data_IF_292196449959
#
_entry.id   IF_292196449959
#
_cell.length_a   1.000
_cell.length_b   1.000
_cell.length_c   1.000
_cell.angle_alpha   90.00
_cell.angle_beta   90.00
_cell.angle_gamma   90.00
#
_symmetry.space_group_name_H-M   'P 1'
#
loop_
_entity.id
_entity.type
_entity.pdbx_description
1 polymer ?
#
# COMPACT_ATOMS: atom_id res chain seq x y z
N UNK A 1 -2.87 18.51 -20.44
CA UNK A 1 -3.93 17.83 -21.53
C UNK A 1 -3.18 16.06 -20.91
N UNK A 2 -2.84 15.94 -19.80
CA UNK A 2 -2.56 14.36 -19.49
C UNK A 2 -3.52 13.21 -19.13
N UNK A 3 -3.16 12.39 -20.10
CA UNK A 3 -4.13 11.05 -19.92
C UNK A 3 -4.43 10.52 -18.60
N UNK A 4 -5.41 10.31 -17.42
CA UNK A 4 -5.78 9.48 -16.33
C UNK A 4 -5.34 8.24 -17.11
N UNK A 5 -4.48 7.78 -16.08
CA UNK A 5 -4.04 6.46 -15.39
C UNK A 5 -4.72 5.93 -14.51
N UNK A 6 -6.20 5.65 -14.72
CA UNK A 6 -7.34 4.91 -14.12
C UNK A 6 -6.49 3.79 -14.55
N UNK A 7 -5.92 2.86 -13.85
CA UNK A 7 -5.65 1.45 -13.75
C UNK A 7 -6.97 0.74 -14.92
N UNK A 8 -6.91 1.09 -16.33
CA UNK A 8 -7.36 0.13 -16.76
C UNK A 8 -6.86 -1.21 -16.85
N UNK A 9 -7.89 -2.06 -16.89
CA UNK A 9 -7.66 -3.98 -17.18
C UNK A 9 -6.84 -4.06 -18.02
N UNK A 10 -5.19 -3.68 -18.10
CA UNK A 10 -4.22 -4.13 -18.74
C UNK A 10 -4.44 -5.41 -19.55
N UNK A 11 -4.85 -5.21 -20.69
CA UNK A 11 -4.77 -6.63 -21.52
C UNK A 11 -3.63 -7.82 -21.26
N UNK A 12 -3.65 -9.47 -21.26
CA UNK A 12 -2.46 -9.57 -21.45
C UNK A 12 -1.70 -8.93 -22.77
N UNK A 13 -0.66 -9.08 -22.60
CA UNK A 13 0.97 -9.26 -23.96
C UNK A 13 1.11 -9.95 -24.26
N UNK A 14 0.36 -9.63 -25.78
CA UNK A 14 0.36 -11.13 -26.87
C UNK A 14 1.44 -11.43 -27.53
N UNK A 15 2.26 -10.27 -28.24
CA UNK A 15 3.62 -10.76 -29.17
C UNK A 15 4.60 -10.96 -27.99
N UNK A 16 5.31 -11.84 -28.39
CA UNK A 16 6.87 -11.87 -27.76
C UNK A 16 7.44 -11.21 -28.27
N UNK A 17 8.24 -10.11 -27.33
CA UNK A 17 9.06 -8.98 -28.05
C UNK A 17 10.57 -9.56 -28.30
N UNK A 18 10.85 -9.76 -29.28
CA UNK A 18 11.79 -10.53 -30.08
C UNK A 18 13.29 -9.98 -29.49
N UNK A 19 13.77 -9.28 -28.53
CA UNK A 19 14.54 -8.76 -28.41
C UNK A 19 15.19 -10.17 -27.24
N UNK A 20 14.03 -11.13 -26.75
CA UNK A 20 14.10 -12.41 -25.72
C UNK A 20 14.41 -13.08 -25.94
N UNK A 21 14.70 -13.55 -27.74
CA UNK A 21 14.47 -14.89 -27.67
C UNK A 21 16.12 -15.44 -27.43
N UNK A 22 17.38 -14.16 -27.21
CA UNK A 22 18.82 -14.19 -26.77
C UNK A 22 18.65 -14.52 -25.84
N UNK A 23 18.31 -14.63 -24.56
CA UNK A 23 18.74 -14.62 -22.90
C UNK A 23 18.47 -16.17 -22.49
N UNK A 24 19.66 -16.60 -21.81
CA UNK A 24 19.77 -17.63 -21.25
C UNK A 24 18.66 -17.81 -19.90
N UNK A 25 17.52 -18.24 -19.82
CA UNK A 25 16.49 -17.90 -18.87
C UNK A 25 17.05 -18.47 -17.72
N UNK A 26 17.92 -19.84 -17.88
CA UNK A 26 18.54 -20.21 -16.39
C UNK A 26 19.38 -19.79 -15.82
N UNK A 27 20.29 -18.98 -16.73
CA UNK A 27 21.31 -18.02 -16.24
C UNK A 27 20.92 -16.53 -15.59
N UNK A 28 19.84 -16.34 -16.10
CA UNK A 28 19.01 -15.14 -15.76
C UNK A 28 18.02 -15.30 -14.48
N UNK A 29 17.57 -16.33 -14.04
CA UNK A 29 16.55 -16.77 -13.04
C UNK A 29 17.60 -16.94 -11.80
N UNK A 30 19.00 -17.60 -12.14
CA UNK A 30 20.51 -17.62 -11.16
C UNK A 30 20.50 -16.49 -10.79
N UNK A 31 20.80 -15.50 -11.54
CA UNK A 31 21.46 -13.90 -11.21
C UNK A 31 20.12 -13.26 -10.67
N UNK A 32 18.97 -13.74 -11.03
CA UNK A 32 17.80 -12.68 -10.28
C UNK A 32 17.49 -13.47 -8.66
N UNK A 33 18.08 -14.45 -8.39
CA UNK A 33 17.58 -15.47 -7.67
C UNK A 33 18.74 -15.11 -6.43
N UNK A 34 19.82 -14.90 -6.81
CA UNK A 34 21.09 -14.62 -6.25
C UNK A 34 21.13 -13.18 -5.54
N UNK A 35 20.64 -12.19 -6.30
CA UNK A 35 20.43 -10.86 -5.72
C UNK A 35 19.32 -10.56 -4.93
N UNK A 36 18.60 -11.49 -4.65
CA UNK A 36 17.40 -10.99 -3.76
C UNK A 36 17.75 -10.40 -2.54
N UNK A 37 16.84 -9.18 -2.02
CA UNK A 37 17.83 -8.59 -1.06
C UNK A 37 16.92 -9.26 0.23
N UNK A 38 15.74 -10.17 0.16
CA UNK A 38 15.21 -10.48 1.50
C UNK A 38 16.48 -11.71 1.95
N UNK A 39 16.28 -11.14 3.36
CA UNK A 39 17.28 -12.46 4.24
C UNK A 39 16.48 -13.53 4.76
N UNK A 40 14.90 -13.43 4.37
CA UNK A 40 14.26 -14.40 4.58
C UNK A 40 14.12 -16.02 3.57
N UNK A 41 15.05 -17.22 4.15
CA UNK A 41 15.36 -18.47 3.11
C UNK A 41 13.93 -18.63 2.09
N UNK A 42 13.11 -18.21 3.34
CA UNK A 42 11.19 -19.25 2.60
C UNK A 42 11.26 -18.58 1.57
N UNK A 43 10.82 -17.01 1.50
CA UNK A 43 10.35 -15.81 0.61
C UNK A 43 11.60 -15.98 -0.64
N UNK A 44 12.76 -16.31 -0.67
CA UNK A 44 13.41 -16.54 -1.94
C UNK A 44 13.08 -17.34 -2.41
N UNK A 45 12.57 -19.11 -1.67
CA UNK A 45 11.86 -20.07 -2.10
C UNK A 45 10.57 -19.54 -2.89
N UNK A 46 9.82 -18.99 -2.27
CA UNK A 46 8.34 -18.46 -2.99
C UNK A 46 9.03 -17.83 -4.36
N UNK A 47 9.68 -16.53 -4.14
CA UNK A 47 9.88 -15.87 -5.44
C UNK A 47 10.25 -16.36 -6.77
N UNK A 48 11.32 -17.10 -5.80
CA UNK A 48 12.18 -18.38 -7.54
C UNK A 48 10.52 -18.92 -7.84
N UNK A 49 10.24 -19.69 -6.99
CA UNK A 49 9.28 -20.27 -7.66
C UNK A 49 7.73 -19.26 -8.71
N UNK A 50 8.02 -18.17 -8.38
CA UNK A 50 7.02 -17.62 -8.57
C UNK A 50 7.55 -16.89 -10.24
N UNK A 51 8.54 -16.79 -10.07
CA UNK A 51 9.18 -16.18 -11.27
C UNK A 51 9.43 -17.72 -12.18
N UNK A 52 9.88 -18.86 -11.59
CA UNK A 52 9.68 -19.75 -12.13
C UNK A 52 7.87 -20.05 -13.33
N UNK A 53 7.43 -19.94 -12.32
CA UNK A 53 5.46 -20.17 -12.99
C UNK A 53 5.54 -19.27 -13.60
N UNK A 54 5.75 -18.20 -14.04
CA UNK A 54 5.80 -17.19 -14.71
C UNK A 54 6.68 -16.84 -16.01
N UNK A 55 7.41 -17.70 -15.87
CA UNK A 55 8.62 -17.86 -16.80
C UNK A 55 9.03 -19.45 -16.89
N UNK A 56 8.20 -20.75 -17.71
CA UNK A 56 8.44 -21.65 -17.93
C UNK A 56 9.68 -21.53 -18.44
N UNK A 57 10.38 -22.85 -19.12
CA UNK A 57 11.31 -23.18 -19.79
C UNK A 57 10.84 -22.72 -21.53
N UNK A 58 9.58 -23.63 -21.76
CA UNK A 58 8.97 -23.47 -23.26
C UNK A 58 8.89 -21.87 -23.47
N UNK A 59 9.21 -21.12 -22.85
CA UNK A 59 8.17 -19.67 -22.93
C UNK A 59 9.40 -18.72 -22.82
N UNK A 60 8.74 -17.69 -23.83
CA UNK A 60 9.87 -16.37 -24.22
C UNK A 60 9.00 -15.31 -23.43
N UNK A 61 9.37 -13.65 -23.47
CA UNK A 61 8.56 -12.63 -22.92
C UNK A 61 7.78 -11.98 -24.09
N UNK A 62 6.46 -11.84 -23.39
CA UNK A 62 6.08 -12.11 -22.12
C UNK A 62 5.49 -13.85 -21.71
N UNK A 63 5.29 -13.75 -20.69
CA UNK A 63 4.71 -15.18 -20.44
C UNK A 63 3.97 -15.47 -20.05
N UNK A 64 3.83 -16.82 -19.92
CA UNK A 64 2.35 -17.26 -19.70
C UNK A 64 1.15 -16.67 -19.12
N UNK A 65 0.27 -16.14 -18.91
CA UNK A 65 -0.93 -15.87 -18.29
C UNK A 65 -1.44 -16.96 -16.93
N UNK A 66 -0.99 -16.86 -15.65
CA UNK A 66 -0.80 -18.08 -15.07
C UNK A 66 -1.96 -17.18 -13.71
N UNK A 67 -3.19 -18.26 -13.44
CA UNK A 67 -4.03 -17.97 -12.24
C UNK A 67 -3.87 -17.90 -11.13
N UNK A 68 -3.46 -16.58 -9.98
CA UNK A 68 -3.52 -16.79 -8.51
C UNK A 68 -3.64 -18.36 -8.32
N UNK A 69 -4.72 -19.10 -8.24
CA UNK A 69 -4.90 -19.93 -7.88
C UNK A 69 -3.52 -21.59 -8.12
N UNK A 70 -2.94 -21.24 -9.11
CA UNK A 70 -1.89 -21.82 -9.68
C UNK A 70 -1.12 -21.51 -8.85
N UNK A 71 -0.50 -20.05 -8.92
CA UNK A 71 0.47 -19.67 -8.22
C UNK A 71 0.46 -20.15 -6.34
N UNK A 72 -0.09 -20.17 -6.46
CA UNK A 72 -0.69 -20.97 -4.90
C UNK A 72 -0.61 -22.39 -4.06
N UNK A 73 -0.71 -23.34 -5.28
CA UNK A 73 -1.00 -24.52 -5.39
C UNK A 73 0.47 -24.70 -5.62
N UNK A 74 1.24 -24.34 -6.35
CA UNK A 74 2.75 -24.34 -6.35
C UNK A 74 3.37 -24.83 -5.17
N UNK A 75 3.22 -22.95 -4.77
CA UNK A 75 3.93 -22.74 -3.04
C UNK A 75 3.09 -23.93 -2.14
N UNK A 76 1.82 -24.04 -2.31
CA UNK A 76 1.21 -25.38 -0.98
C UNK A 76 2.01 -26.76 -1.29
N UNK A 77 2.43 -27.02 -2.50
CA UNK A 77 2.99 -28.52 -3.53
C UNK A 77 4.54 -28.24 -2.81
N UNK A 78 5.32 -27.18 -2.67
CA UNK A 78 6.66 -27.08 -2.03
C UNK A 78 6.29 -27.34 -0.60
N UNK A 79 5.81 -26.51 -0.28
CA UNK A 79 5.58 -26.56 1.02
C UNK A 79 5.39 -28.02 1.82
N UNK A 80 4.45 -28.59 1.29
CA UNK A 80 4.36 -29.95 1.10
C UNK A 80 3.16 -30.47 2.41
N UNK A 81 3.11 -30.04 3.64
CA UNK A 81 2.36 -30.34 4.63
C UNK A 81 1.95 -29.02 5.77
N UNK A 82 0.51 -28.54 5.52
CA UNK A 82 0.39 -27.39 6.34
C UNK A 82 -0.60 -27.08 5.85
N UNK A 83 -1.48 -26.27 6.38
CA UNK A 83 -2.82 -24.83 6.11
C UNK A 83 -2.07 -24.23 4.94
N UNK A 84 -2.89 -24.13 3.93
CA UNK A 84 -2.46 -23.50 2.48
C UNK A 84 -1.99 -21.89 2.77
N UNK A 85 -0.95 -21.21 1.99
CA UNK A 85 -0.42 -20.39 2.28
C UNK A 85 -1.07 -18.64 1.44
N UNK A 86 -1.57 -18.42 2.17
CA UNK A 86 -2.64 -17.26 2.20
C UNK A 86 -2.13 -15.94 1.16
N UNK A 87 -1.00 -15.55 1.90
CA UNK A 87 0.10 -14.41 1.65
C UNK A 87 1.14 -14.37 0.04
N UNK A 88 0.36 -15.31 -1.21
CA UNK A 88 1.03 -15.21 -2.68
C UNK A 88 0.70 -13.71 -2.87
N UNK A 89 -0.15 -13.17 -3.04
CA UNK A 89 -0.48 -11.50 -3.38
C UNK A 89 0.94 -10.84 -2.75
N UNK A 90 1.22 -11.38 -1.49
CA UNK A 90 2.02 -10.30 -0.63
C UNK A 90 3.75 -10.47 -1.86
N UNK A 91 4.03 -11.61 -1.34
CA UNK A 91 5.09 -12.34 -1.84
C UNK A 91 5.58 -11.47 -3.75
N UNK A 92 4.49 -11.49 -4.28
CA UNK A 92 4.01 -10.95 -5.11
C UNK A 92 4.43 -9.40 -5.50
N UNK A 93 3.81 -9.11 -4.38
CA UNK A 93 4.44 -7.17 -4.38
C UNK A 93 5.47 -6.91 -3.70
N UNK A 94 6.35 -7.79 -2.86
CA UNK A 94 7.57 -7.72 -2.48
C UNK A 94 8.52 -7.95 -3.63
N UNK A 95 8.02 -9.40 -4.69
CA UNK A 95 9.10 -9.11 -5.43
C UNK A 95 8.74 -7.76 -6.59
N UNK A 96 8.19 -7.36 -6.72
CA UNK A 96 7.66 -6.26 -7.29
C UNK A 96 8.24 -5.01 -7.03
N UNK A 97 8.22 -4.62 -5.62
CA UNK A 97 8.15 -3.14 -4.96
C UNK A 97 10.27 -3.40 -4.32
N UNK A 98 10.43 -4.30 -3.15
CA UNK A 98 11.56 -4.63 -2.90
C UNK A 98 12.74 -5.23 -3.82
N UNK A 99 12.48 -6.19 -4.47
CA UNK A 99 13.23 -6.69 -5.15
C UNK A 99 13.27 -6.32 -7.01
N UNK A 100 12.34 -5.35 -7.16
CA UNK A 100 12.56 -4.72 -8.59
C UNK A 100 11.90 -5.40 -9.71
N UNK A 101 11.28 -6.24 -9.97
CA UNK A 101 10.50 -7.04 -10.67
C UNK A 101 9.51 -6.03 -11.11
N UNK A 102 9.61 -5.03 -11.57
CA UNK A 102 7.64 -4.73 -12.35
C UNK A 102 7.57 -5.26 -13.23
N UNK A 103 8.40 -6.00 -14.07
CA UNK A 103 7.90 -6.92 -15.06
C UNK A 103 7.06 -7.62 -15.33
N UNK A 104 6.36 -7.90 -13.50
CA UNK A 104 5.26 -8.82 -13.18
C UNK A 104 4.06 -7.90 -12.97
N UNK A 105 3.17 -8.09 -14.04
CA UNK A 105 1.91 -7.74 -14.06
C UNK A 105 0.56 -8.84 -13.58
N UNK A 106 -0.16 -7.85 -13.36
CA UNK A 106 -1.82 -8.19 -12.63
C UNK A 106 -2.79 -8.19 -13.00
N UNK A 107 -4.03 -8.62 -13.76
CA UNK A 107 -5.01 -8.93 -14.03
C UNK A 107 -6.21 -9.60 -13.37
N UNK A 108 -7.48 -8.77 -13.64
CA UNK A 108 -8.59 -9.01 -12.88
C UNK A 108 -8.74 -8.91 -11.73
N UNK A 109 -9.43 -9.27 -11.06
CA UNK A 109 -10.09 -9.19 -9.14
C UNK A 109 -10.78 -10.60 -8.84
N UNK A 110 -10.55 -10.54 -7.83
CA UNK A 110 -10.65 -12.03 -6.82
C UNK A 110 -10.32 -12.67 -7.33
N UNK A 111 -11.11 -14.06 -7.47
CA UNK A 111 -10.71 -15.70 -7.75
C UNK A 111 -10.37 -15.11 -9.24
N UNK A 112 -10.59 -14.51 -10.38
CA UNK A 112 -10.20 -14.54 -11.54
C UNK A 112 -8.73 -13.66 -11.50
N UNK A 113 -8.18 -13.63 -10.86
CA UNK A 113 -6.83 -12.57 -10.61
C UNK A 113 -6.05 -13.48 -11.30
N UNK A 114 -5.46 -13.11 -11.87
CA UNK A 114 -4.34 -13.81 -12.94
C UNK A 114 -2.90 -12.84 -12.91
N UNK A 115 -1.53 -13.46 -12.98
CA UNK A 115 -0.23 -12.63 -13.68
C UNK A 115 0.28 -13.29 -14.92
N UNK A 116 1.51 -12.23 -15.17
CA UNK A 116 2.09 -12.36 -16.45
C UNK A 116 3.30 -11.86 -16.36
N UNK A 117 4.59 -12.38 -16.37
CA UNK A 117 5.78 -11.62 -16.74
C UNK A 117 6.34 -11.36 -18.23
N UNK A 118 5.80 -9.68 -17.66
CA UNK A 118 6.20 -9.11 -19.37
C UNK A 118 7.71 -8.50 -19.68
N UNK A 119 8.41 -8.47 -18.75
CA UNK A 119 9.64 -7.80 -18.97
C UNK A 119 10.62 -8.41 -17.97
N UNK A 120 12.08 -8.69 -18.35
CA UNK A 120 12.89 -9.14 -17.32
C UNK A 120 13.82 -8.20 -16.39
N UNK A 121 13.26 -6.91 -16.97
CA UNK A 121 13.92 -5.77 -16.46
C UNK A 121 13.97 -5.58 -15.10
N UNK A 122 15.20 -5.86 -14.06
CA UNK A 122 14.94 -5.43 -12.83
C UNK A 122 15.30 -4.00 -12.15
N UNK A 123 14.33 -3.62 -11.74
CA UNK A 123 14.71 -1.70 -11.57
C UNK A 123 15.25 -1.84 -10.17
N UNK A 124 15.79 -0.61 -9.68
CA UNK A 124 16.38 -0.27 -8.82
C UNK A 124 15.88 -0.90 -7.42
N UNK A 125 16.66 -1.83 -6.62
CA UNK A 125 15.85 -2.33 -5.40
C UNK A 125 15.82 -1.72 -4.28
N UNK A 126 14.98 -1.87 -3.18
CA UNK A 126 14.89 -0.92 -2.06
C UNK A 126 14.79 -2.15 -1.10
N UNK A 127 15.34 -1.09 -0.02
CA UNK A 127 15.35 -1.78 1.51
C UNK A 127 14.35 -2.62 1.72
N UNK A 128 14.56 -3.64 2.92
CA UNK A 128 12.96 -4.26 3.23
C UNK A 128 12.24 -3.47 3.85
N UNK A 129 11.10 -3.73 3.81
CA UNK A 129 10.40 -3.67 5.20
C UNK A 129 10.23 -3.70 6.10
N UNK A 130 10.55 -2.88 6.73
CA UNK A 130 10.79 -3.37 8.22
C UNK A 130 9.71 -3.55 8.90
N UNK A 131 9.15 -4.26 10.46
CA UNK A 131 8.45 -4.42 11.12
C UNK A 131 8.85 -3.55 13.01
N UNK A 132 8.63 -2.55 13.13
CA UNK A 132 9.10 -1.31 14.03
C UNK A 132 8.61 -2.49 15.79
N UNK A 133 10.10 -2.35 16.38
CA UNK A 133 10.29 -3.09 17.17
C UNK A 133 8.82 -2.75 18.50
N UNK A 134 8.96 -3.83 19.30
CA UNK A 134 7.89 -3.50 20.41
C UNK A 134 7.62 -2.33 20.73
N UNK A 135 9.33 -1.82 21.29
CA UNK A 135 9.39 -0.68 22.05
C UNK A 135 9.03 0.81 21.22
N UNK A 136 10.00 0.26 20.08
CA UNK A 136 9.85 2.05 19.19
C UNK A 136 8.35 1.54 18.88
N UNK A 137 7.83 0.84 18.68
CA UNK A 137 5.99 0.88 18.78
C UNK A 137 5.49 1.27 19.69
N UNK A 138 5.43 1.05 20.59
CA UNK A 138 5.05 1.59 22.01
C UNK A 138 5.12 2.70 22.33
N UNK A 139 5.95 3.45 21.78
CA UNK A 139 6.33 5.08 22.16
C UNK A 139 5.54 5.43 20.86
N UNK A 140 5.43 4.86 19.86
CA UNK A 140 4.49 5.91 18.89
C UNK A 140 2.99 5.68 19.22
N UNK A 141 2.86 4.48 19.76
CA UNK A 141 1.49 4.52 20.21
C UNK A 141 1.37 5.65 21.64
N UNK A 142 2.02 5.75 22.48
CA UNK A 142 1.95 6.49 23.50
C UNK A 142 1.80 8.31 23.25
N UNK A 143 2.65 8.33 22.33
CA UNK A 143 2.73 9.54 21.07
C UNK A 143 1.11 9.95 20.51
N UNK A 144 0.29 9.27 20.22
CA UNK A 144 -0.84 9.30 19.92
C UNK A 144 -1.96 8.79 20.91
N UNK A 145 -2.25 8.31 22.14
CA UNK A 145 -2.72 8.57 23.10
C UNK A 145 -3.52 7.20 22.85
N UNK A 146 -2.50 6.36 22.59
CA UNK A 146 -3.19 4.63 22.03
C UNK A 146 -4.72 4.70 20.89
N UNK A 147 -4.71 5.89 19.99
CA UNK A 147 -5.59 5.97 18.64
C UNK A 147 -5.08 5.97 17.47
N UNK A 148 -5.96 5.93 16.61
CA UNK A 148 -5.63 6.12 15.20
C UNK A 148 -5.32 7.46 15.16
N UNK A 149 -4.21 7.39 14.07
CA UNK A 149 -3.99 9.18 14.04
C UNK A 149 -5.00 10.22 12.90
N UNK A 150 -5.72 9.17 12.41
CA UNK A 150 -6.74 10.08 11.65
C UNK A 150 -8.06 9.83 12.54
N UNK A 151 -8.46 8.87 12.29
CA UNK A 151 -10.17 8.74 13.20
C UNK A 151 -9.99 8.51 14.48
N UNK A 152 -8.89 8.70 15.14
CA UNK A 152 -9.43 8.81 16.84
C UNK A 152 -9.70 7.90 17.74
N UNK A 153 -10.30 6.61 16.91
CA UNK A 153 -10.74 5.57 17.44
C UNK A 153 -9.66 4.31 18.30
N UNK A 154 -9.88 4.38 19.48
CA UNK A 154 -8.97 2.91 20.16
C UNK A 154 -8.90 2.08 20.27
N UNK A 155 -8.03 0.99 21.09
CA UNK A 155 -8.47 -0.28 21.60
C UNK A 155 -9.30 -0.35 22.17
N UNK A 156 -10.35 -1.58 22.82
CA UNK A 156 -10.36 -2.87 21.61
C UNK A 156 -11.33 -2.58 20.52
N UNK A 157 -12.07 -1.66 19.99
CA UNK A 157 -12.99 -1.17 19.37
C UNK A 157 -12.47 -1.28 17.85
N UNK A 158 -10.55 -0.46 18.16
CA UNK A 158 -9.96 -1.14 16.83
C UNK A 158 -8.89 -1.43 17.38
N UNK A 159 -8.10 -2.16 15.95
CA UNK A 159 -6.79 -2.74 16.33
C UNK A 159 -6.12 -1.67 15.37
N UNK A 160 -4.35 -1.24 15.82
CA UNK A 160 -3.98 -0.17 15.46
C UNK A 160 -2.29 -1.16 14.85
N UNK A 161 -2.41 -0.48 13.53
CA UNK A 161 -1.44 -0.94 12.82
C UNK A 161 -0.15 -0.16 12.56
N UNK A 162 1.24 -0.44 12.19
CA UNK A 162 1.82 -0.14 12.12
C UNK A 162 1.66 0.84 10.92
N UNK A 163 1.64 1.64 10.58
CA UNK A 163 1.88 2.36 8.91
C UNK A 163 2.76 3.96 8.89
N UNK A 164 3.01 4.36 7.64
CA UNK A 164 4.20 5.04 7.33
C UNK A 164 3.48 6.31 6.89
N UNK A 165 3.73 8.04 8.17
CA UNK A 165 3.31 9.11 7.04
C UNK A 165 3.12 9.05 5.46
N UNK A 166 4.54 9.25 5.71
CA UNK A 166 4.93 9.53 3.78
C UNK A 166 5.31 7.70 3.71
N UNK A 167 4.51 7.64 2.73
CA UNK A 167 4.62 6.11 1.61
C UNK A 167 6.30 6.08 1.24
N UNK A 168 6.73 4.50 1.61
CA UNK A 168 7.73 4.20 0.67
C UNK A 168 8.07 4.30 -0.60
N UNK A 169 6.75 4.48 -1.51
CA UNK A 169 6.56 4.25 -3.00
C UNK A 169 6.78 6.03 -3.15
N UNK A 170 6.42 7.18 -2.13
CA UNK A 170 6.58 8.45 -2.29
C UNK A 170 8.05 9.01 -1.56
N UNK A 171 9.01 8.01 -1.36
CA UNK A 171 10.57 8.42 -0.90
C UNK A 171 9.73 8.26 0.96
N UNK A 172 9.44 8.06 1.49
CA UNK A 172 9.61 7.98 3.08
C UNK A 172 9.86 6.65 3.49
N UNK A 173 11.08 6.85 4.51
CA UNK A 173 12.26 6.00 5.00
C UNK A 173 11.79 5.68 6.14
N UNK A 174 12.08 4.57 6.94
CA UNK A 174 11.61 4.06 8.66
C UNK A 174 12.07 4.59 9.76
N UNK A 175 12.19 5.75 9.66
CA UNK A 175 12.49 7.00 11.04
C UNK A 175 11.20 6.86 11.87
N UNK A 176 11.84 7.05 13.15
CA UNK A 176 10.41 6.95 14.10
C UNK A 176 9.68 7.90 13.81
N UNK A 177 9.79 9.25 13.36
CA UNK A 177 8.92 10.15 13.09
C UNK A 177 8.07 9.81 12.18
N UNK A 178 8.35 8.72 10.64
CA UNK A 178 7.37 8.67 9.37
C UNK A 178 6.34 7.85 9.68
N UNK A 179 6.50 7.44 11.29
CA UNK A 179 5.65 6.09 11.88
C UNK A 179 4.83 6.73 12.49
N UNK A 180 3.03 6.10 12.08
CA UNK A 180 2.08 6.68 13.13
C UNK A 180 0.95 5.18 13.21
N UNK A 181 0.08 5.38 14.44
CA UNK A 181 -0.93 4.54 14.02
C UNK A 181 -1.67 4.61 13.64
N UNK A 182 -2.80 3.46 12.29
CA UNK A 182 -3.58 3.76 11.77
C UNK A 182 -4.63 2.42 12.12
N UNK A 183 -6.11 2.78 12.40
CA UNK A 183 -6.87 1.17 12.38
C UNK A 183 -6.49 0.78 10.81
N UNK A 184 -7.05 -0.49 11.01
CA UNK A 184 -7.11 -1.16 9.61
C UNK A 184 -7.95 -0.27 8.11
N UNK A 185 -9.24 0.19 8.57
CA UNK A 185 -9.91 1.09 8.03
C UNK A 185 -9.27 2.44 7.10
N UNK A 186 -8.98 3.04 7.97
CA UNK A 186 -8.04 4.62 7.79
C UNK A 186 -6.55 4.44 7.23
N UNK A 187 -5.90 2.85 7.47
CA UNK A 187 -5.39 2.70 6.66
C UNK A 187 -5.45 2.37 4.95
N UNK A 188 -6.44 1.79 4.93
CA UNK A 188 -6.97 1.55 3.54
C UNK A 188 -7.29 2.53 2.97
N UNK A 189 -8.18 3.16 3.72
CA UNK A 189 -8.76 4.77 2.75
C UNK A 189 -7.31 5.03 2.32
N UNK A 190 -6.44 5.83 3.20
CA UNK A 190 -4.74 6.23 3.02
C UNK A 190 -3.91 5.89 1.62
N UNK A 191 -4.16 3.97 1.41
CA UNK A 191 -3.58 3.28 0.63
C UNK A 191 -4.29 3.68 -0.66
N UNK A 192 -5.47 3.74 -0.92
CA UNK A 192 -6.60 4.18 -1.97
C UNK A 192 -6.46 5.68 -2.42
N UNK A 193 -6.06 6.72 -1.41
CA UNK A 193 -5.91 7.99 -1.81
C UNK A 193 -4.65 8.36 -2.42
N UNK A 194 -4.06 7.81 -1.96
CA UNK A 194 -1.82 7.36 -2.67
C UNK A 194 -2.17 7.08 -3.97
N UNK A 195 -2.97 6.60 -4.48
CA UNK A 195 -3.09 5.84 -6.02
C UNK A 195 -3.24 7.13 -6.99
N UNK A 196 -2.57 7.42 -7.49
CA UNK A 196 -2.05 8.47 -8.81
C UNK A 196 -2.47 9.96 -7.52
N UNK A 197 -1.67 9.91 -7.09
CA UNK A 197 -1.94 11.07 -5.70
C UNK A 197 -1.09 12.43 -6.00
N UNK A 198 -1.40 13.28 -6.72
CA UNK A 198 -0.16 14.45 -6.39
C UNK A 198 0.02 15.54 -5.62
N UNK A 199 -0.66 15.20 -4.60
CA UNK A 199 -0.74 16.46 -3.29
C UNK A 199 0.60 15.74 -2.71
N UNK A 200 1.77 16.93 -2.63
CA UNK A 200 2.72 16.82 -1.49
C UNK A 200 2.47 16.11 -0.31
N UNK A 201 3.39 14.85 0.35
CA UNK A 201 3.10 14.19 1.39
C UNK A 201 2.93 15.02 2.51
N UNK A 202 4.00 16.48 2.87
CA UNK A 202 4.03 16.64 3.97
C UNK A 202 3.19 17.68 4.43
N UNK A 203 2.23 17.83 3.09
CA UNK A 203 1.15 18.72 3.33
C UNK A 203 -0.79 18.01 3.22
N UNK A 204 -0.25 16.68 3.51
CA UNK A 204 -1.07 15.51 3.34
C UNK A 204 -1.93 15.01 4.25
N UNK A 205 -3.49 15.22 4.52
CA UNK A 205 -4.28 15.05 6.05
C UNK A 205 -3.90 13.68 6.17
N UNK A 206 -3.20 12.53 5.32
CA UNK A 206 -3.45 10.99 5.56
C UNK A 206 -1.90 11.31 6.33
N UNK A 207 -0.99 11.94 5.73
CA UNK A 207 0.35 11.64 5.99
C UNK A 207 0.81 12.41 7.94
N UNK A 208 0.14 13.49 7.49
CA UNK A 208 0.03 14.49 8.55
C UNK A 208 -1.19 14.70 9.20
N UNK A 209 -2.39 13.77 9.70
CA UNK A 209 -3.61 14.05 9.88
C UNK A 209 -3.63 15.15 11.45
N UNK A 210 -2.78 15.28 11.98
CA UNK A 210 -2.01 16.46 13.53
C UNK A 210 -2.34 17.88 12.65
N UNK A 211 -1.91 18.12 11.31
CA UNK A 211 -2.28 19.27 11.03
C UNK A 211 -2.57 19.55 9.90
N UNK A 212 -3.16 18.82 8.94
CA UNK A 212 -3.63 18.76 7.84
C UNK A 212 -5.30 18.21 7.82
N UNK A 213 -5.40 17.69 8.33
CA UNK A 213 -7.01 16.58 8.85
C UNK A 213 -8.36 17.47 9.03
N UNK A 214 -9.34 17.48 8.52
CA UNK A 214 -10.30 18.48 8.51
C UNK A 214 -10.88 18.22 10.04
N UNK A 215 -11.07 19.85 10.62
CA UNK A 215 -11.29 19.88 12.46
C UNK A 215 -12.53 18.60 12.83
N UNK A 216 -12.59 17.48 13.53
CA UNK A 216 -13.57 17.20 13.93
C UNK A 216 -14.57 17.48 15.19
N UNK A 217 -15.59 17.43 15.15
CA UNK A 217 -16.30 17.84 15.94
C UNK A 217 -17.12 16.55 16.46
N UNK A 218 -18.26 16.55 17.65
CA UNK A 218 -18.90 15.26 18.55
C UNK A 218 -19.91 15.48 17.57
N UNK A 219 -20.98 14.94 17.22
CA UNK A 219 -22.19 14.36 16.54
C UNK A 219 -23.09 15.88 16.84
N UNK A 220 -22.91 15.88 18.94
CA UNK A 220 -23.78 16.89 19.78
C UNK A 220 -23.36 17.93 19.54
N UNK A 221 -22.03 18.70 19.26
CA UNK A 221 -21.93 19.94 18.47
C UNK A 221 -22.26 20.45 17.33
N UNK A 222 -22.15 19.49 16.73
CA UNK A 222 -22.49 19.56 15.14
C UNK A 222 -24.37 19.78 15.35
N UNK A 223 -24.66 19.06 16.31
CA UNK A 223 -26.48 19.54 16.15
C UNK A 223 -26.28 20.76 17.01
N UNK A 224 -25.70 21.00 17.72
CA UNK A 224 -25.68 22.68 18.66
C UNK A 224 -25.51 24.01 17.47
N UNK A 225 -24.84 23.45 16.40
CA UNK A 225 -24.41 24.85 15.68
C UNK A 225 -25.42 24.64 14.50
N UNK A 226 -26.00 23.28 13.72
CA UNK A 226 -27.28 23.30 13.32
C UNK A 226 -28.71 24.24 13.52
N UNK A 227 -28.64 23.78 15.02
CA UNK A 227 -29.78 24.33 15.76
C UNK A 227 -30.43 25.45 15.92
N UNK A 228 -28.52 26.28 16.41
CA UNK A 228 -28.10 28.01 16.09
C UNK A 228 -28.38 28.40 14.83
N UNK A 229 -27.96 27.32 14.17
CA UNK A 229 -27.94 28.93 12.81
C UNK A 229 -29.35 28.17 11.88
N UNK A 230 -30.15 27.08 12.51
CA UNK A 230 -31.75 27.48 12.05
C UNK A 230 -32.28 28.49 12.60
N UNK A 231 -32.01 28.96 13.97
CA UNK A 231 -32.84 30.23 15.07
C UNK A 231 -32.39 31.15 14.17
N UNK A 232 -30.99 30.94 13.43
CA UNK A 232 -30.68 32.33 13.18
C UNK A 232 -31.08 32.50 11.60
N UNK A 233 -31.91 31.88 10.91
CA UNK A 233 -32.03 31.32 9.52
C UNK A 233 -30.75 31.97 8.91
N UNK A 234 -29.33 31.28 9.19
CA UNK A 234 -28.24 31.20 8.31
C UNK A 234 -27.70 29.73 8.48
N UNK A 235 -26.57 29.62 7.61
CA UNK A 235 -25.66 28.33 7.26
C UNK A 235 -25.19 28.09 8.71
N UNK A 236 -24.84 26.76 8.98
CA UNK A 236 -24.36 26.20 9.64
C UNK A 236 -22.29 26.92 9.42
N UNK A 237 -22.13 26.77 8.57
CA UNK A 237 -20.69 27.27 7.96
C UNK A 237 -20.60 28.96 8.41
N UNK A 238 -21.35 29.57 8.07
CA UNK A 238 -21.33 31.19 8.33
C UNK A 238 -21.48 31.20 9.47
N UNK A 239 -22.17 30.23 10.63
CA UNK A 239 -22.50 30.61 11.89
C UNK A 239 -21.39 30.10 12.43
N UNK A 240 -20.84 29.41 12.14
CA UNK A 240 -18.96 29.02 13.19
C UNK A 240 -17.81 29.94 12.32
N UNK A 241 -17.75 30.10 11.43
CA UNK A 241 -17.43 31.84 10.73
C UNK A 241 -17.94 32.49 11.74
N UNK A 242 -18.88 32.92 11.79
CA UNK A 242 -19.04 34.23 13.29
C UNK A 242 -18.64 33.87 14.27
N UNK A 243 -18.83 32.71 14.95
CA UNK A 243 -18.45 32.27 15.94
C UNK A 243 -16.77 32.37 16.29
N UNK A 244 -16.07 31.77 15.29
CA UNK A 244 -15.00 31.61 15.04
C UNK A 244 -14.40 33.29 15.25
N UNK A 245 -14.72 34.34 14.31
CA UNK A 245 -14.36 35.49 13.95
C UNK A 245 -15.21 36.73 15.58
N UNK A 246 -15.57 35.89 16.48
CA UNK A 246 -15.47 36.85 17.55
C UNK A 246 -14.81 36.18 18.70
N UNK A 247 -14.19 35.05 18.45
CA UNK A 247 -13.48 34.09 19.26
C UNK A 247 -11.92 34.87 19.67
N UNK A 248 -11.44 35.40 18.30
CA UNK A 248 -10.25 35.78 17.77
C UNK A 248 -10.38 37.24 17.99
N UNK A 249 -11.53 37.90 17.57
CA UNK A 249 -11.67 39.42 17.53
C UNK A 249 -11.40 39.77 18.84
N UNK A 250 -12.02 39.16 19.81
CA UNK A 250 -12.39 39.41 21.36
C UNK A 250 -11.16 39.21 22.21
N UNK A 251 -10.05 38.03 21.47
CA UNK A 251 -8.52 38.29 22.22
C UNK A 251 -7.59 39.33 21.44
N UNK A 252 -7.80 40.30 20.86
CA UNK A 252 -7.40 41.20 20.48
C UNK A 252 -7.95 42.44 21.57
#
# INVERSE_FOLDING_TARGET
MNEDETQQPQLPAQNPDPTFQQVDREQWLRDACAGFVTTKPANRNYYRLILETLWPSEHGIPGPVVSLSRLRQVIDDFRGVGEPYQDVPRRIRELQGEEGFLGVVRFGSGKQTRYQLVSLEISTKREQRIKLSNEVWQKILLKYQNRCAVCGRQPPVVRLDQDHKIPRLRGGGNEEENWQPLCAECNNFKSTACRGCDLECRNCPWAFPEQFAPIKMASSDIQRVRNLALKNEISPEELLSEIVARYFDNDR
#
